data_IF_710483864888
#
_entry.id   IF_710483864888
#
_cell.length_a   1.000
_cell.length_b   1.000
_cell.length_c   1.000
_cell.angle_alpha   90.00
_cell.angle_beta   90.00
_cell.angle_gamma   90.00
#
_symmetry.space_group_name_H-M   'P 1'
#
loop_
_entity.id
_entity.type
_entity.pdbx_description
1 polymer ?
#
# COMPACT_ATOMS: atom_id res chain seq x y z
N UNK A 1 18.65 4.36 5.71
CA UNK A 1 17.41 4.03 6.06
C UNK A 1 16.52 2.78 5.99
N UNK A 2 15.60 2.62 6.89
CA UNK A 2 14.30 1.61 6.70
C UNK A 2 13.13 2.06 6.42
N UNK A 3 12.31 1.85 5.38
CA UNK A 3 11.30 2.04 5.05
C UNK A 3 11.37 3.66 3.73
N UNK A 4 10.09 3.81 3.03
CA UNK A 4 10.33 5.27 2.49
C UNK A 4 10.56 6.42 3.55
N UNK A 5 11.11 7.00 3.47
CA UNK A 5 11.29 7.95 4.38
C UNK A 5 10.30 9.45 4.40
N UNK A 6 9.58 9.84 3.36
CA UNK A 6 8.89 10.61 3.43
C UNK A 6 7.32 10.15 3.97
N UNK A 7 7.20 9.14 3.07
CA UNK A 7 5.97 7.82 4.43
C UNK A 7 5.89 7.89 5.52
N UNK A 8 7.43 7.71 6.02
CA UNK A 8 7.24 7.61 7.59
C UNK A 8 7.27 9.02 8.07
N UNK A 9 7.89 9.93 7.93
CA UNK A 9 7.12 11.11 8.45
C UNK A 9 5.89 11.51 8.45
N UNK A 10 5.14 11.46 7.21
CA UNK A 10 3.75 11.41 7.62
C UNK A 10 3.05 10.86 8.28
N UNK A 11 3.54 9.57 8.33
CA UNK A 11 3.27 8.85 9.38
C UNK A 11 3.34 9.09 10.99
N UNK A 12 4.28 9.09 11.14
CA UNK A 12 4.54 9.81 12.84
C UNK A 12 3.90 10.94 12.66
N UNK A 13 3.75 12.14 11.68
CA UNK A 13 2.71 13.60 12.03
C UNK A 13 1.13 12.70 12.26
N UNK A 14 1.03 11.57 11.36
CA UNK A 14 -0.62 11.26 11.75
C UNK A 14 -0.36 10.71 13.23
N UNK A 15 0.50 10.13 13.63
CA UNK A 15 0.36 9.08 14.66
C UNK A 15 0.55 10.23 16.23
N UNK A 16 0.98 10.94 15.79
CA UNK A 16 1.31 12.57 17.02
C UNK A 16 -0.16 13.00 17.25
N UNK A 17 -1.48 12.75 16.46
CA UNK A 17 -2.13 13.43 16.95
C UNK A 17 -3.20 12.42 17.50
N UNK A 18 -3.00 11.28 17.82
CA UNK A 18 -3.75 10.34 18.34
C UNK A 18 -3.87 10.62 19.89
N UNK A 19 -2.81 10.83 20.56
CA UNK A 19 -2.92 10.83 22.24
C UNK A 19 -3.97 11.99 22.33
N UNK A 20 -4.19 13.21 22.00
CA UNK A 20 -5.17 14.32 21.42
C UNK A 20 -6.36 13.46 21.34
N UNK A 21 -6.72 12.81 20.22
CA UNK A 21 -7.85 12.33 19.73
C UNK A 21 -8.48 11.08 20.73
N UNK A 22 -7.45 10.61 21.24
CA UNK A 22 -8.15 9.82 22.40
C UNK A 22 -8.31 10.43 23.85
N UNK A 23 -8.27 11.61 23.79
CA UNK A 23 -8.69 12.46 24.76
C UNK A 23 -9.42 12.82 24.90
N UNK A 24 -10.07 13.66 23.35
CA UNK A 24 -11.44 14.21 23.08
C UNK A 24 -12.30 13.04 22.92
N UNK A 25 -12.48 12.36 22.66
CA UNK A 25 -12.69 10.49 23.14
C UNK A 25 -13.76 10.20 23.97
N UNK A 26 -12.77 10.65 25.42
CA UNK A 26 -13.51 9.82 26.57
C UNK A 26 -13.67 11.58 27.23
N UNK A 27 -13.28 12.73 26.76
CA UNK A 27 -13.99 13.81 27.11
C UNK A 27 -15.56 13.74 26.81
N UNK A 28 -15.79 13.63 25.60
CA UNK A 28 -16.95 13.44 24.87
C UNK A 28 -17.95 12.39 25.43
N UNK A 29 -17.37 10.80 25.59
CA UNK A 29 -17.97 10.00 26.55
C UNK A 29 -18.59 10.96 28.28
N UNK A 30 -17.31 11.40 28.90
CA UNK A 30 -17.80 11.70 29.93
C UNK A 30 -18.99 12.81 29.94
N UNK A 31 -19.12 13.99 28.61
CA UNK A 31 -20.09 15.38 28.59
C UNK A 31 -21.30 14.33 27.66
N UNK A 32 -21.73 13.35 27.54
CA UNK A 32 -23.23 12.15 26.90
C UNK A 32 -23.21 12.41 25.74
N UNK A 33 -22.23 13.15 25.02
CA UNK A 33 -22.21 13.31 23.67
C UNK A 33 -21.93 12.23 22.73
N UNK A 34 -21.17 11.00 23.30
CA UNK A 34 -20.98 10.08 22.62
C UNK A 34 -22.09 9.00 23.63
N UNK A 35 -22.47 8.00 22.59
CA UNK A 35 -22.78 7.11 23.52
C UNK A 35 -21.99 5.74 23.55
N UNK A 36 -21.90 4.61 24.26
CA UNK A 36 -21.04 3.54 24.55
C UNK A 36 -21.12 2.21 23.66
N UNK A 37 -22.47 2.37 22.93
CA UNK A 37 -22.52 1.80 22.01
C UNK A 37 -21.73 1.99 20.42
N UNK A 38 -21.82 3.16 20.35
CA UNK A 38 -21.25 4.03 19.58
C UNK A 38 -19.79 3.77 19.48
N UNK A 39 -18.75 4.01 20.76
CA UNK A 39 -17.43 3.61 20.69
C UNK A 39 -17.87 2.10 20.69
N UNK A 40 -18.60 1.09 21.13
CA UNK A 40 -17.96 -0.07 20.87
C UNK A 40 -17.95 -0.31 19.07
N UNK A 41 -19.53 0.07 18.75
CA UNK A 41 -19.06 0.15 17.12
C UNK A 41 -17.76 0.43 16.52
N UNK A 42 -17.51 1.92 16.60
CA UNK A 42 -16.25 2.64 16.20
C UNK A 42 -15.04 1.28 16.23
N UNK A 43 -14.52 0.94 17.63
CA UNK A 43 -13.83 -0.20 17.65
C UNK A 43 -13.61 -0.97 16.85
N UNK A 44 -14.93 -1.98 16.58
CA UNK A 44 -15.30 -3.00 16.20
C UNK A 44 -15.19 -2.67 14.69
N UNK A 45 -15.37 -1.63 14.21
CA UNK A 45 -15.56 -1.30 12.57
C UNK A 45 -13.57 -0.93 12.20
N UNK A 46 -12.86 -0.24 13.01
CA UNK A 46 -11.68 -0.24 12.91
C UNK A 46 -10.64 -1.22 12.96
N UNK A 47 -10.73 -2.43 13.56
CA UNK A 47 -10.70 -3.94 13.79
C UNK A 47 -10.82 -4.53 12.64
N UNK A 48 -11.80 -4.34 12.17
CA UNK A 48 -12.37 -4.83 10.44
C UNK A 48 -11.67 -3.57 9.50
N UNK A 49 -11.61 -2.58 9.76
CA UNK A 49 -10.89 -2.17 8.22
C UNK A 49 -9.57 -2.57 8.37
N UNK A 50 -8.59 -2.58 9.57
CA UNK A 50 -7.22 -2.65 9.42
C UNK A 50 -7.03 -4.39 8.99
N UNK A 51 -8.28 -5.46 9.53
CA UNK A 51 -8.04 -6.62 9.01
C UNK A 51 -8.35 -6.44 7.24
N UNK A 52 -8.74 -5.68 6.59
CA UNK A 52 -9.27 -5.83 5.81
C UNK A 52 -7.99 -5.30 4.56
N UNK A 53 -7.45 -4.41 4.74
CA UNK A 53 -6.53 -3.59 4.84
C UNK A 53 -4.89 -4.29 4.56
N UNK A 54 -4.86 -5.37 5.76
CA UNK A 54 -3.64 -6.54 5.79
C UNK A 54 -4.17 -7.64 4.91
N UNK A 55 -5.21 -7.93 4.73
CA UNK A 55 -5.69 -9.06 4.08
C UNK A 55 -5.59 -8.92 2.40
N UNK A 56 -5.62 -7.55 2.21
CA UNK A 56 -5.87 -7.16 0.64
C UNK A 56 -4.18 -6.61 0.34
N UNK A 57 -3.55 -6.15 1.05
CA UNK A 57 -2.17 -6.08 1.09
C UNK A 57 -1.03 -7.17 1.08
N UNK A 58 -1.52 -8.21 2.01
CA UNK A 58 -0.64 -9.64 1.74
C UNK A 58 -0.84 -10.30 0.75
N UNK A 59 -2.38 -10.03 0.25
CA UNK A 59 -2.96 -10.77 -1.19
C UNK A 59 -1.85 -10.49 -2.45
N UNK A 60 -1.29 -12.12 -2.96
CA UNK A 60 -0.54 -12.26 -3.96
C UNK A 60 -1.04 -12.90 -5.05
N UNK A 61 -0.83 -12.30 -6.06
CA UNK A 61 -0.83 -13.19 -7.72
C UNK A 61 0.50 -14.12 -8.09
N UNK A 62 0.57 -15.44 -7.58
CA UNK A 62 1.61 -15.92 -7.92
C UNK A 62 2.24 -16.71 -9.14
N UNK A 63 2.98 -15.84 -10.15
CA UNK A 63 3.20 -16.61 -11.65
C UNK A 63 4.21 -17.53 -11.73
N UNK A 64 4.14 -18.83 -11.87
CA UNK A 64 4.91 -19.93 -12.02
C UNK A 64 6.13 -19.56 -13.15
N UNK A 65 7.35 -19.88 -12.34
CA UNK A 65 8.48 -19.54 -13.60
C UNK A 65 9.47 -20.65 -13.44
N UNK A 66 10.04 -21.23 -14.74
CA UNK A 66 11.24 -22.11 -14.54
C UNK A 66 12.41 -21.60 -14.77
N UNK A 67 13.37 -21.93 -14.22
CA UNK A 67 14.89 -21.35 -14.84
C UNK A 67 15.15 -22.72 -15.50
N UNK A 68 16.27 -22.62 -16.55
CA UNK A 68 16.58 -23.65 -17.30
C UNK A 68 17.95 -24.17 -16.54
N UNK A 69 17.88 -25.68 -16.83
CA UNK A 69 18.47 -26.33 -16.31
C UNK A 69 20.15 -26.55 -16.71
N UNK A 70 21.16 -26.14 -15.88
CA UNK A 70 22.57 -26.24 -16.48
C UNK A 70 23.04 -27.58 -16.22
N UNK A 71 23.73 -28.47 -17.06
CA UNK A 71 24.38 -29.61 -16.39
C UNK A 71 25.63 -29.16 -16.65
N UNK A 72 26.25 -29.39 -15.50
CA UNK A 72 27.34 -28.96 -15.17
C UNK A 72 27.99 -30.45 -15.20
N UNK A 73 28.81 -30.80 -15.54
CA UNK A 73 29.54 -32.19 -15.52
C UNK A 73 28.29 -33.50 -15.84
N UNK A 74 28.26 -34.52 -14.76
CA UNK A 74 27.02 -35.15 -14.98
C UNK A 74 25.97 -35.30 -14.09
N UNK A 75 26.21 -34.02 -13.42
CA UNK A 75 24.79 -33.79 -11.75
C UNK A 75 24.26 -32.53 -12.53
N UNK A 76 22.65 -32.89 -13.04
CA UNK A 76 21.93 -31.73 -13.32
C UNK A 76 21.82 -30.68 -12.10
N UNK A 77 22.42 -29.28 -12.14
CA UNK A 77 22.01 -28.63 -11.53
C UNK A 77 21.00 -27.50 -11.77
N UNK A 78 20.24 -26.91 -10.85
CA UNK A 78 18.82 -26.34 -11.40
C UNK A 78 17.68 -26.72 -11.45
N UNK A 79 16.70 -26.08 -11.64
CA UNK A 79 15.77 -26.23 -12.46
C UNK A 79 14.42 -26.32 -11.47
N UNK A 80 14.35 -26.05 -10.30
CA UNK A 80 13.34 -25.65 -9.44
C UNK A 80 12.88 -24.58 -9.86
N UNK A 81 11.24 -25.21 -10.22
CA UNK A 81 9.92 -24.32 -9.64
C UNK A 81 10.00 -23.27 -8.96
N UNK A 82 9.96 -21.81 -9.46
CA UNK A 82 10.02 -21.53 -8.51
C UNK A 82 8.88 -20.18 -9.05
N UNK A 83 7.84 -19.09 -8.29
CA UNK A 83 6.99 -18.24 -8.73
C UNK A 83 7.31 -16.89 -8.24
N UNK A 84 7.59 -16.25 -9.05
CA UNK A 84 7.20 -14.21 -9.00
C UNK A 84 5.88 -14.39 -8.07
N UNK A 85 6.43 -13.24 -6.86
CA UNK A 85 4.89 -13.02 -6.48
C UNK A 85 4.85 -11.79 -6.99
N UNK A 86 3.38 -11.42 -7.95
CA UNK A 86 2.61 -10.00 -8.04
C UNK A 86 1.96 -9.76 -6.79
N UNK A 87 2.10 -8.79 -5.76
CA UNK A 87 1.46 -8.08 -5.01
C UNK A 87 -0.26 -7.71 -5.83
N UNK A 88 -1.15 -7.42 -5.24
CA UNK A 88 -2.45 -7.05 -5.67
C UNK A 88 -1.92 -5.83 -5.27
N UNK A 89 -1.39 -5.49 -4.21
CA UNK A 89 -1.20 -3.83 -4.36
C UNK A 89 -0.06 -3.33 -3.97
N UNK A 90 0.51 -3.28 -5.49
CA UNK A 90 2.04 -2.89 -5.27
C UNK A 90 2.48 -2.00 -5.20
N UNK A 91 1.25 -0.90 -5.02
CA UNK A 91 1.83 0.77 -5.06
C UNK A 91 1.78 1.20 -3.07
N UNK A 92 1.07 -0.09 -2.41
CA UNK A 92 1.05 0.54 -0.92
C UNK A 92 0.12 1.80 -0.73
N UNK A 93 0.35 2.13 -0.05
CA UNK A 93 -0.29 3.78 0.47
C UNK A 93 -0.12 4.78 0.19
N UNK A 94 0.77 4.56 -0.83
CA UNK A 94 1.60 5.95 -1.69
C UNK A 94 0.48 6.17 -2.31
N UNK A 95 -0.53 5.69 -2.91
CA UNK A 95 -1.66 6.79 -3.61
C UNK A 95 -2.28 7.56 -2.93
N UNK A 96 -2.90 6.83 -2.12
CA UNK A 96 -3.40 7.62 -0.84
C UNK A 96 -3.36 8.88 -0.29
N UNK A 97 -1.66 8.90 -0.29
CA UNK A 97 -1.15 9.86 0.50
C UNK A 97 -0.92 11.00 -0.51
N UNK A 98 -0.76 10.50 -1.98
CA UNK A 98 -0.92 11.45 -2.66
C UNK A 98 -2.00 12.34 -3.51
N UNK A 99 -3.31 11.23 -3.56
CA UNK A 99 -4.53 11.75 -3.25
C UNK A 99 -4.87 13.05 -2.53
N UNK A 100 -4.17 12.93 -1.22
CA UNK A 100 -4.78 13.99 0.16
C UNK A 100 -4.04 14.33 -0.23
N UNK A 101 -2.57 14.71 -0.22
CA UNK A 101 -1.80 16.11 -0.48
C UNK A 101 -2.40 16.67 -1.69
N UNK A 102 -2.97 16.36 -2.72
CA UNK A 102 -3.98 17.48 -4.39
C UNK A 102 -4.96 17.88 -3.56
N UNK A 103 -6.42 16.97 -3.03
CA UNK A 103 -6.93 17.39 -2.29
C UNK A 103 -6.97 18.59 -1.01
N UNK A 104 -5.82 18.25 0.04
CA UNK A 104 -6.04 19.33 1.00
C UNK A 104 -5.86 20.65 0.21
N UNK A 105 -4.72 20.47 -1.12
CA UNK A 105 -4.01 21.79 -1.60
C UNK A 105 -4.65 23.12 -1.99
N UNK A 106 -6.28 23.23 -2.72
CA UNK A 106 -6.90 24.02 -2.45
C UNK A 106 -7.31 24.51 -1.47
N UNK A 107 -8.13 23.76 -0.55
CA UNK A 107 -8.25 24.11 0.76
C UNK A 107 -7.20 24.74 1.65
N UNK A 108 -5.93 24.36 1.74
CA UNK A 108 -4.71 24.98 2.14
C UNK A 108 -4.88 26.49 1.56
N UNK A 109 -5.02 26.69 0.33
CA UNK A 109 -5.08 27.95 -0.53
C UNK A 109 -6.05 29.02 -0.07
N UNK A 110 -6.98 28.50 -0.26
CA UNK A 110 -8.11 29.26 0.15
C UNK A 110 -7.98 30.08 1.94
N UNK A 111 -7.64 28.97 2.65
CA UNK A 111 -7.36 29.32 4.38
C UNK A 111 -6.14 30.72 4.04
N UNK A 112 -5.40 30.32 3.40
CA UNK A 112 -4.31 31.73 3.34
C UNK A 112 -4.59 33.07 2.20
N UNK A 113 -5.83 32.92 1.31
CA UNK A 113 -6.19 33.92 1.07
C UNK A 113 -7.80 34.08 0.66
N UNK A 114 -8.19 34.58 2.22
CA UNK A 114 -9.43 34.91 2.45
C UNK A 114 -9.86 35.90 1.75
N UNK A 115 -11.50 36.27 1.13
CA UNK A 115 -11.78 36.87 0.19
C UNK A 115 -12.09 36.65 -1.54
N UNK A 116 -11.14 35.76 -2.13
CA UNK A 116 -11.01 35.19 -3.48
C UNK A 116 -12.38 34.47 -3.40
N UNK A 117 -13.75 35.26 -3.73
CA UNK A 117 -14.88 34.00 -4.28
C UNK A 117 -14.59 32.84 -5.03
N UNK A 118 -13.47 32.71 -5.73
CA UNK A 118 -13.60 31.51 -6.75
C UNK A 118 -12.55 30.32 -5.92
N UNK A 119 -12.03 30.82 -5.04
CA UNK A 119 -10.92 29.77 -4.23
C UNK A 119 -11.86 28.78 -3.06
N UNK A 120 -12.51 30.49 -2.88
CA UNK A 120 -13.74 29.91 -1.41
C UNK A 120 -14.55 28.62 -1.78
N UNK A 121 -15.33 28.73 -3.25
CA UNK A 121 -16.24 28.08 -4.60
C UNK A 121 -15.42 26.79 -4.72
N UNK A 122 -14.07 26.68 -5.23
CA UNK A 122 -13.33 25.16 -5.11
C UNK A 122 -13.26 24.95 -4.17
N UNK A 123 -12.77 25.35 -2.88
CA UNK A 123 -12.53 24.53 -1.54
C UNK A 123 -13.91 24.42 -0.48
N UNK A 124 -15.02 24.95 -0.97
CA UNK A 124 -16.26 24.09 -0.96
C UNK A 124 -16.47 22.70 -1.60
N UNK A 125 -16.15 22.93 -2.62
CA UNK A 125 -16.08 21.42 -3.55
C UNK A 125 -15.06 20.42 -2.90
N UNK A 126 -14.37 20.78 -2.14
CA UNK A 126 -13.53 19.61 -1.83
C UNK A 126 -13.13 19.48 -0.19
N UNK A 127 -14.81 19.94 0.02
CA UNK A 127 -15.01 19.11 1.65
C UNK A 127 -15.11 18.12 1.89
N UNK A 128 -14.86 17.51 2.81
CA UNK A 128 -14.91 16.04 2.92
C UNK A 128 -16.38 15.91 3.49
N UNK A 129 -16.65 14.45 2.56
CA UNK A 129 -17.87 14.33 3.14
C UNK A 129 -19.39 14.30 1.35
N UNK A 130 -18.78 15.83 0.62
CA UNK A 130 -19.33 16.07 -0.27
C UNK A 130 -18.93 14.63 -1.52
N UNK A 131 -20.19 14.78 -2.03
CA UNK A 131 -20.44 13.45 -2.79
C UNK A 131 -19.43 13.70 -4.40
N UNK A 132 -19.54 14.56 -4.04
CA UNK A 132 -17.64 15.32 -5.64
C UNK A 132 -16.84 14.92 -4.83
N UNK A 133 -16.57 14.96 -3.45
CA UNK A 133 -15.33 14.79 -3.04
C UNK A 133 -15.08 13.34 -2.74
N UNK A 134 -15.71 12.44 -2.83
CA UNK A 134 -15.82 11.08 -2.59
C UNK A 134 -15.70 10.46 -4.03
N UNK A 135 -16.07 11.18 -4.96
CA UNK A 135 -16.10 10.74 -6.76
C UNK A 135 -14.68 11.47 -6.78
N UNK A 136 -14.36 12.45 -6.88
CA UNK A 136 -12.88 13.32 -7.64
C UNK A 136 -11.36 12.22 -6.42
N UNK A 137 -11.96 12.19 -5.15
CA UNK A 137 -10.83 11.30 -4.30
C UNK A 137 -11.06 9.77 -5.10
N UNK A 138 -11.74 9.23 -4.67
CA UNK A 138 -11.96 7.98 -5.61
C UNK A 138 -10.98 7.83 -6.68
N UNK A 139 -11.36 8.63 -7.52
CA UNK A 139 -10.60 8.67 -9.31
C UNK A 139 -9.26 8.58 -9.05
N UNK A 140 -8.79 9.81 -8.10
CA UNK A 140 -7.75 10.20 -8.24
C UNK A 140 -6.74 9.14 -7.29
N UNK A 141 -7.22 8.51 -6.32
CA UNK A 141 -6.58 7.28 -5.54
C UNK A 141 -6.63 5.79 -6.87
N UNK A 142 -7.34 6.22 -7.41
CA UNK A 142 -7.35 4.37 -8.46
C UNK A 142 -6.56 5.32 -9.32
N UNK A 143 -6.14 6.10 -10.45
CA UNK A 143 -5.39 6.58 -10.98
C UNK A 143 -3.54 6.76 -10.38
N UNK A 144 -3.48 6.66 -8.89
CA UNK A 144 -2.14 7.19 -8.73
C UNK A 144 -1.50 5.97 -8.62
N UNK A 145 -3.10 4.57 -7.97
CA UNK A 145 -2.71 3.48 -7.82
C UNK A 145 -2.54 2.67 -9.47
N UNK A 146 -2.38 2.91 -10.38
CA UNK A 146 -1.97 2.37 -11.63
C UNK A 146 -0.92 3.27 -12.21
N UNK A 147 -0.65 4.61 -12.20
CA UNK A 147 0.56 5.07 -12.16
C UNK A 147 1.69 5.12 -11.68
N UNK A 148 1.48 4.81 -10.07
CA UNK A 148 2.40 4.38 -9.28
C UNK A 148 2.62 3.01 -9.19
N UNK A 149 2.68 1.82 -9.92
CA UNK A 149 2.51 0.56 -10.36
C UNK A 149 2.93 0.59 -11.21
N UNK A 150 3.27 1.57 -12.65
CA UNK A 150 3.49 1.22 -13.49
C UNK A 150 4.94 2.37 -14.01
N UNK A 151 5.33 3.00 -12.94
CA UNK A 151 6.26 3.48 -12.79
C UNK A 151 7.64 2.67 -11.36
N UNK A 152 6.94 1.44 -10.83
CA UNK A 152 7.51 0.86 -9.70
C UNK A 152 7.79 -0.87 -10.54
N UNK A 153 6.89 -1.53 -11.20
CA UNK A 153 6.94 -2.62 -12.17
C UNK A 153 7.07 -2.32 -13.54
N UNK A 154 7.88 -2.37 -14.05
CA UNK A 154 8.39 -2.21 -15.85
C UNK A 154 8.56 -3.76 -15.71
N UNK A 155 7.18 -4.11 -16.61
CA UNK A 155 6.87 -5.45 -17.30
C UNK A 155 8.40 -6.20 -18.11
N UNK A 156 8.38 -4.73 -18.74
CA UNK A 156 9.55 -5.42 -20.26
C UNK A 156 11.06 -5.14 -19.12
N UNK A 157 11.20 -4.67 -18.38
CA UNK A 157 12.90 -5.01 -17.62
C UNK A 157 12.90 -6.40 -17.13
N UNK A 158 11.49 -6.38 -16.29
CA UNK A 158 11.01 -7.70 -15.41
C UNK A 158 11.65 -8.74 -16.62
N UNK A 159 10.97 -9.12 -17.29
CA UNK A 159 10.55 -9.81 -18.67
C UNK A 159 12.28 -10.06 -19.19
N UNK A 160 13.10 -9.13 -19.73
CA UNK A 160 14.37 -9.32 -19.92
C UNK A 160 15.18 -9.56 -19.02
N UNK A 161 15.15 -9.16 -17.61
CA UNK A 161 15.78 -9.66 -16.39
C UNK A 161 15.62 -11.03 -16.44
N UNK A 162 14.30 -11.67 -16.04
CA UNK A 162 13.68 -13.14 -16.71
C UNK A 162 14.78 -13.68 -17.54
N UNK A 163 14.42 -13.67 -19.04
CA UNK A 163 15.53 -13.90 -19.92
C UNK A 163 17.04 -14.11 -19.79
N UNK A 164 17.81 -12.60 -19.18
CA UNK A 164 18.75 -12.82 -18.52
C UNK A 164 19.46 -13.87 -17.98
N UNK A 165 18.54 -14.06 -16.66
CA UNK A 165 18.85 -15.70 -15.86
C UNK A 165 18.63 -16.70 -16.42
N UNK A 166 17.84 -17.02 -17.41
CA UNK A 166 17.60 -17.89 -18.10
C UNK A 166 16.02 -18.80 -17.57
N UNK A 167 15.31 -17.61 -17.27
CA UNK A 167 14.03 -17.99 -16.41
C UNK A 167 12.91 -18.00 -17.56
N UNK A 168 11.54 -18.80 -17.57
CA UNK A 168 10.76 -18.73 -18.66
C UNK A 168 9.61 -18.80 -17.87
N UNK A 169 8.00 -18.31 -18.35
CA UNK A 169 7.10 -18.83 -17.94
C UNK A 169 6.77 -20.14 -18.80
N UNK A 170 6.03 -20.87 -18.07
CA UNK A 170 5.83 -21.81 -18.83
C UNK A 170 5.00 -21.76 -19.88
N UNK A 171 4.70 -22.18 -21.48
CA UNK A 171 4.27 -21.64 -22.37
C UNK A 171 4.28 -20.31 -22.72
N UNK A 172 4.78 -19.35 -22.49
CA UNK A 172 5.01 -17.86 -23.21
C UNK A 172 6.22 -18.14 -23.26
N UNK A 173 6.62 -17.41 -24.51
CA UNK A 173 8.25 -17.58 -25.21
C UNK A 173 8.45 -16.07 -24.21
N UNK A 174 9.83 -16.30 -24.15
CA UNK A 174 10.58 -15.15 -23.44
C UNK A 174 10.99 -13.64 -24.01
N UNK A 175 10.80 -12.93 -23.59
CA UNK A 175 11.21 -11.64 -23.97
C UNK A 175 9.57 -10.59 -24.27
N UNK A 176 9.13 -10.12 -25.23
CA UNK A 176 8.18 -9.46 -25.87
C UNK A 176 6.95 -10.13 -25.10
N UNK A 177 6.45 -11.17 -25.39
CA UNK A 177 5.29 -11.98 -24.87
C UNK A 177 5.48 -12.21 -23.39
N UNK A 178 6.41 -12.20 -22.79
CA UNK A 178 6.57 -12.43 -21.28
C UNK A 178 6.38 -11.03 -20.88
N UNK A 179 6.81 -10.07 -21.50
CA UNK A 179 6.30 -8.86 -20.95
C UNK A 179 4.44 -8.31 -20.94
N UNK A 180 4.37 -8.62 -22.39
CA UNK A 180 2.71 -8.02 -22.75
C UNK A 180 1.60 -9.38 -21.56
N UNK A 181 2.47 -10.78 -21.03
CA UNK A 181 1.87 -11.57 -20.63
C UNK A 181 1.86 -10.83 -18.88
N UNK A 182 2.71 -10.32 -18.52
CA UNK A 182 2.99 -9.74 -17.34
C UNK A 182 2.35 -8.20 -16.88
N UNK A 183 1.88 -7.91 -18.05
CA UNK A 183 1.33 -6.23 -18.17
C UNK A 183 0.24 -6.59 -18.17
N UNK A 184 -0.86 -7.49 -19.03
CA UNK A 184 -2.08 -7.79 -18.63
C UNK A 184 -2.60 -8.39 -17.39
N UNK A 185 -1.22 -9.31 -16.27
CA UNK A 185 -1.73 -10.22 -15.18
C UNK A 185 -1.86 -8.61 -14.16
N UNK A 186 -0.64 -7.74 -14.41
CA UNK A 186 -0.79 -6.32 -13.55
C UNK A 186 -1.79 -5.60 -13.67
N UNK A 187 -2.42 -5.58 -14.83
CA UNK A 187 -3.38 -4.43 -15.15
C UNK A 187 -4.58 -5.08 -14.50
N UNK A 188 -4.87 -6.27 -14.86
CA UNK A 188 -6.02 -7.10 -14.34
C UNK A 188 -6.02 -7.25 -12.69
N UNK A 189 -4.97 -7.52 -11.77
CA UNK A 189 -4.36 -7.53 -10.66
C UNK A 189 -4.76 -5.75 -9.90
N UNK A 190 -4.04 -5.15 -10.56
CA UNK A 190 -4.30 -3.54 -9.82
C UNK A 190 -5.38 -2.92 -9.93
N UNK A 191 -6.36 -3.32 -10.95
CA UNK A 191 -7.69 -3.25 -10.61
C UNK A 191 -8.61 -3.01 -9.75
N UNK A 192 -8.83 -4.46 -9.20
CA UNK A 192 -9.42 -4.36 -7.85
C UNK A 192 -8.91 -4.22 -6.76
N UNK A 193 -7.52 -4.04 -6.70
CA UNK A 193 -6.52 -3.38 -5.44
C UNK A 193 -6.63 -1.45 -5.64
N UNK A 194 -6.85 -1.30 -6.73
CA UNK A 194 -6.93 0.40 -6.64
C UNK A 194 -8.63 0.63 -6.20
N UNK A 195 -9.56 -0.46 -6.48
CA UNK A 195 -10.86 -0.06 -6.22
C UNK A 195 -11.10 -0.29 -4.71
N UNK A 196 -10.83 -1.25 -4.15
CA UNK A 196 -10.82 -1.61 -2.73
C UNK A 196 -9.92 -0.31 -2.10
N UNK A 197 -9.07 -0.06 -2.42
CA UNK A 197 -8.00 1.33 -1.61
C UNK A 197 -8.99 2.66 -1.78
N UNK A 198 -9.78 3.03 -2.91
CA UNK A 198 -10.26 3.70 -2.77
C UNK A 198 -11.78 3.68 -1.79
N UNK A 199 -12.04 2.80 -2.15
CA UNK A 199 -13.60 2.26 -0.76
C UNK A 199 -12.94 2.37 -0.01
N UNK A 200 -11.68 1.54 0.77
CA UNK A 200 -11.75 2.05 2.10
C UNK A 200 -11.29 3.34 2.10
N UNK A 201 -10.52 3.83 2.00
CA UNK A 201 -10.47 5.24 2.13
C UNK A 201 -11.42 6.40 1.64
N UNK A 202 -12.67 5.95 1.66
CA UNK A 202 -13.98 6.81 1.67
C UNK A 202 -14.55 6.74 2.42
N UNK A 203 -14.84 5.44 2.96
CA UNK A 203 -15.72 4.82 3.80
C UNK A 203 -15.46 5.54 5.55
N UNK A 204 -14.57 5.97 5.88
CA UNK A 204 -14.42 7.05 6.70
C UNK A 204 -15.25 7.79 6.60
N UNK A 205 -15.11 8.70 5.33
CA UNK A 205 -16.08 10.41 5.52
C UNK A 205 -17.63 10.10 5.03
N UNK A 206 -17.52 8.93 5.07
CA UNK A 206 -19.18 8.47 4.85
C UNK A 206 -19.75 8.52 6.05
N UNK A 207 -18.97 7.41 7.13
CA UNK A 207 -19.29 7.71 8.45
C UNK A 207 -19.41 8.64 9.21
N UNK A 208 -18.64 9.60 9.15
CA UNK A 208 -18.45 10.86 9.70
C UNK A 208 -20.00 11.84 9.29
N UNK A 209 -20.62 11.37 8.35
CA UNK A 209 -21.17 12.43 7.81
C UNK A 209 -22.48 12.02 8.20
N UNK A 210 -22.79 10.48 8.10
CA UNK A 210 -24.01 9.91 8.08
C UNK A 210 -24.51 9.28 10.04
N UNK A 211 -23.69 8.87 10.50
CA UNK A 211 -23.20 8.55 11.90
C UNK A 211 -22.77 9.74 13.05
N UNK A 212 -22.14 11.03 12.63
CA UNK A 212 -22.12 12.15 13.17
C UNK A 212 -20.84 12.01 14.41
N UNK A 213 -20.66 10.50 14.08
CA UNK A 213 -19.49 10.25 15.32
C UNK A 213 -18.16 11.01 15.01
N UNK A 214 -17.39 11.79 15.51
CA UNK A 214 -16.28 12.67 14.99
C UNK A 214 -15.43 11.33 14.80
N UNK A 215 -14.71 11.02 13.78
CA UNK A 215 -14.09 9.99 14.05
C UNK A 215 -12.64 10.66 13.95
N UNK A 216 -12.24 11.01 14.97
CA UNK A 216 -11.11 11.63 15.60
C UNK A 216 -9.80 10.84 15.25
N UNK A 217 -10.26 8.99 15.90
CA UNK A 217 -9.23 8.18 15.56
C UNK A 217 -9.41 8.28 13.63
N UNK A 218 -8.45 8.93 13.20
CA UNK A 218 -7.75 8.88 11.71
C UNK A 218 -8.70 7.44 11.26
N UNK A 219 -9.66 8.64 10.28
CA UNK A 219 -9.92 7.61 9.22
C UNK A 219 -9.31 7.16 8.15
N UNK A 220 -8.73 8.08 7.38
CA UNK A 220 -7.58 8.02 5.98
C UNK A 220 -6.15 8.02 6.89
N UNK A 221 -6.34 8.10 7.92
CA UNK A 221 -4.78 8.84 8.48
C UNK A 221 -4.64 7.30 9.23
N UNK A 222 -5.29 6.11 9.39
CA UNK A 222 -5.09 4.91 10.35
C UNK A 222 -5.23 3.86 9.12
N UNK A 223 -5.41 4.53 8.16
CA UNK A 223 -4.83 3.04 6.41
C UNK A 223 -3.84 4.08 6.07
N UNK A 224 -3.25 5.17 6.22
CA UNK A 224 -1.84 5.46 5.77
C UNK A 224 -0.95 4.67 6.75
N UNK A 225 -1.26 4.92 8.10
CA UNK A 225 -0.41 4.51 9.47
C UNK A 225 -0.41 2.81 9.36
N UNK A 226 -1.36 2.18 9.24
CA UNK A 226 -1.25 0.62 9.22
C UNK A 226 -0.28 0.13 7.66
N UNK A 227 -0.78 0.68 6.11
CA UNK A 227 0.17 0.82 5.54
C UNK A 227 1.14 0.98 5.37
N UNK A 228 2.17 2.32 5.88
CA UNK A 228 3.73 2.37 6.02
C UNK A 228 4.13 1.34 7.40
N UNK A 229 3.83 1.27 8.41
CA UNK A 229 3.58 0.13 9.13
C UNK A 229 4.26 -1.16 8.54
N UNK A 230 3.41 -1.71 7.77
CA UNK A 230 3.17 -3.08 6.88
C UNK A 230 4.42 -2.91 5.13
N UNK A 231 4.89 -1.96 5.27
CA UNK A 231 5.40 -1.51 3.99
C UNK A 231 7.11 -1.74 4.66
N UNK A 232 6.96 -0.95 6.26
CA UNK A 232 8.32 -1.00 7.14
C UNK A 232 8.52 -2.20 7.54
N UNK A 233 8.03 -3.08 8.02
CA UNK A 233 7.66 -4.37 8.53
C UNK A 233 8.25 -5.70 7.44
N UNK A 234 7.89 -5.07 6.26
CA UNK A 234 8.37 -6.25 5.27
C UNK A 234 9.75 -5.43 4.93
N UNK A 235 10.34 -4.75 4.58
CA UNK A 235 11.44 -4.43 4.54
C UNK A 235 12.73 -4.54 5.22
N UNK A 236 12.19 -4.54 6.57
CA UNK A 236 12.67 -5.30 7.99
C UNK A 236 13.12 -6.57 7.89
N UNK A 237 11.69 -6.99 7.41
CA UNK A 237 11.67 -8.88 7.12
C UNK A 237 12.77 -9.18 6.10
N UNK A 238 12.59 -8.14 5.06
CA UNK A 238 13.83 -8.52 3.82
C UNK A 238 15.16 -8.72 4.17
N UNK A 239 15.11 -7.62 4.94
CA UNK A 239 17.15 -7.14 5.08
C UNK A 239 17.23 -8.28 6.04
N UNK A 240 16.66 -9.20 7.30
CA UNK A 240 17.19 -9.79 8.42
C UNK A 240 17.20 -11.15 7.89
N UNK A 241 16.56 -11.41 6.64
CA UNK A 241 16.17 -12.88 5.70
C UNK A 241 17.85 -12.61 5.16
N UNK A 242 18.30 -11.48 4.66
CA UNK A 242 19.39 -11.48 3.75
C UNK A 242 20.75 -11.74 4.67
N UNK A 243 21.07 -10.54 6.29
CA UNK A 243 21.90 -10.99 6.83
C UNK A 243 21.92 -12.52 7.22
N UNK A 244 20.95 -13.07 7.79
CA UNK A 244 20.78 -14.72 8.27
C UNK A 244 21.22 -15.75 6.92
N UNK A 245 21.78 -15.22 6.16
CA UNK A 245 21.66 -15.95 4.63
C UNK A 245 23.54 -15.89 4.56
N UNK A 246 24.15 -14.79 5.18
CA UNK A 246 25.74 -15.05 5.35
C UNK A 246 26.29 -15.85 6.28
N UNK A 247 25.28 -16.47 7.22
CA UNK A 247 25.39 -17.40 7.97
C UNK A 247 25.56 -18.54 7.95
N UNK A 248 25.19 -19.12 6.49
CA UNK A 248 25.07 -20.81 6.63
C UNK A 248 26.15 -20.94 5.27
N UNK A 249 26.79 -19.46 4.22
CA UNK A 249 27.92 -19.86 3.92
C UNK A 249 29.25 -20.02 4.37
N UNK A 250 28.92 -19.32 5.57
CA UNK A 250 30.51 -19.14 5.99
C UNK A 250 30.83 -20.45 6.74
N UNK A 251 30.60 -21.57 6.98
CA UNK A 251 30.62 -22.42 7.91
C UNK A 251 31.23 -23.71 6.76
N UNK A 252 32.10 -23.83 6.42
CA UNK A 252 32.93 -24.72 5.59
C UNK A 252 34.50 -24.28 4.84
N UNK A 253 35.48 -24.27 6.07
CA UNK A 253 36.70 -25.00 5.64
C UNK A 253 36.71 -25.13 7.06
N UNK A 254 36.59 -26.67 7.69
CA UNK A 254 37.48 -27.47 8.72
C UNK A 254 38.77 -27.57 7.50
N UNK A 255 39.89 -26.87 7.98
CA UNK A 255 41.50 -27.31 7.20
C UNK A 255 42.20 -28.59 8.16
N UNK A 256 41.61 -29.74 7.81
CA UNK A 256 41.92 -30.98 7.74
C UNK A 256 43.64 -31.10 8.17
N UNK A 257 44.34 -31.21 9.18
CA UNK A 257 45.49 -30.73 9.16
C UNK A 257 46.46 -31.92 9.58
N UNK A 258 47.66 -31.81 8.18
CA UNK A 258 48.66 -33.18 8.27
C UNK A 258 48.19 -34.00 7.01
#
# INVERSE_FOLDING_TARGET
>A
GIGNGISLIITIGIIASYPGDVIRTFQQLGLGEMNYFQLLFLMVFMVAVIAAIIVMTQGQRRIPVQYAKKMVGRRMYGGAATHIPLKVNTAGVIPIIFAQSIIMFPGTLAQMFPGSGGLQWIASIFTPGAPIYILVYSTIIIFFAYFYTAVVLNPVDLADNMKKYGGFIPGIRPGKRTAEFIDRVLTRVTLPGAVFLAIVAVIPDILIRQFNVPFYFGGTGLLIVVGVALDTLQQIESHLLMRNYDGFMKHGKLRGRR
#
